data_IF_490390963771
#
_entry.id   IF_490390963771
#
_cell.length_a   1.000
_cell.length_b   1.000
_cell.length_c   1.000
_cell.angle_alpha   90.00
_cell.angle_beta   90.00
_cell.angle_gamma   90.00
#
_symmetry.space_group_name_H-M   'P 1'
#
loop_
_entity.id
_entity.type
_entity.pdbx_description
1 polymer ?
#
# COMPACT_ATOMS: atom_id res chain seq x y z
N UNK A 1 -5.59 13.21 22.15
CA UNK A 1 -5.63 11.96 21.21
C UNK A 1 -6.97 11.08 21.61
N UNK A 2 -7.90 10.77 21.54
CA UNK A 2 -8.90 9.64 21.42
C UNK A 2 -8.74 9.01 20.22
N UNK A 3 -8.14 7.64 20.33
CA UNK A 3 -8.61 6.73 19.55
C UNK A 3 -9.69 6.37 19.25
N UNK A 4 -10.98 7.45 18.24
CA UNK A 4 -12.03 7.03 18.17
C UNK A 4 -11.98 5.16 18.40
N UNK A 5 -12.70 4.42 18.98
CA UNK A 5 -12.99 3.06 19.12
C UNK A 5 -13.79 2.35 17.88
N UNK A 6 -12.37 1.27 16.46
CA UNK A 6 -12.74 0.69 15.51
C UNK A 6 -13.62 0.35 15.75
N UNK A 7 -14.79 0.44 15.47
CA UNK A 7 -16.23 -0.17 15.17
C UNK A 7 -15.96 -1.05 13.48
N UNK A 8 -15.54 -2.16 14.10
CA UNK A 8 -15.88 -3.38 12.69
C UNK A 8 -17.30 -3.92 12.46
N UNK A 9 -17.70 -3.06 11.30
CA UNK A 9 -19.38 -3.61 10.86
C UNK A 9 -18.71 -5.00 9.59
N UNK A 10 -19.76 -6.03 9.97
CA UNK A 10 -19.54 -7.06 8.98
C UNK A 10 -20.94 -7.04 8.35
N UNK A 11 -20.31 -6.89 6.72
CA UNK A 11 -21.64 -7.04 5.86
C UNK A 11 -21.53 -8.59 5.24
N UNK A 12 -23.30 -8.64 5.31
CA UNK A 12 -23.52 -10.17 4.40
C UNK A 12 -23.53 -9.77 2.71
N UNK A 13 -23.24 -8.63 2.38
CA UNK A 13 -22.87 -8.23 0.92
C UNK A 13 -21.76 -9.29 0.20
N UNK A 14 -21.65 -9.96 -0.51
CA UNK A 14 -21.60 -10.39 -1.39
C UNK A 14 -20.33 -9.89 -2.39
N UNK A 15 -19.15 -10.08 -2.68
CA UNK A 15 -19.15 -9.27 -3.45
C UNK A 15 -19.45 -10.15 -5.02
N UNK A 16 -19.74 -9.74 -5.85
CA UNK A 16 -20.01 -9.90 -7.41
C UNK A 16 -19.04 -10.75 -8.41
N UNK A 17 -17.97 -10.43 -7.59
CA UNK A 17 -16.62 -10.99 -8.56
C UNK A 17 -15.91 -11.36 -7.40
N UNK A 18 -16.51 -11.87 -6.04
CA UNK A 18 -15.94 -12.84 -5.11
C UNK A 18 -15.40 -14.15 -5.95
N UNK A 19 -14.76 -14.76 -5.34
CA UNK A 19 -14.01 -16.13 -5.51
C UNK A 19 -15.09 -16.90 -5.79
N UNK A 20 -16.18 -17.14 -4.82
CA UNK A 20 -17.16 -17.65 -4.10
C UNK A 20 -18.10 -17.63 -5.96
N UNK A 21 -18.64 -16.45 -6.28
CA UNK A 21 -19.46 -16.11 -7.57
C UNK A 21 -18.77 -16.37 -8.57
N UNK A 22 -17.51 -16.13 -8.86
CA UNK A 22 -16.74 -16.66 -9.80
C UNK A 22 -17.14 -17.74 -10.01
N UNK A 23 -16.65 -18.35 -9.17
CA UNK A 23 -16.87 -20.43 -9.19
C UNK A 23 -18.58 -20.82 -9.72
N UNK A 24 -19.17 -20.51 -9.06
CA UNK A 24 -20.12 -21.07 -9.34
C UNK A 24 -20.97 -20.15 -10.29
N UNK A 25 -20.70 -19.37 -10.71
CA UNK A 25 -21.02 -18.74 -12.24
C UNK A 25 -20.01 -19.67 -13.34
N UNK A 26 -19.55 -20.08 -13.31
CA UNK A 26 -18.42 -21.17 -14.26
C UNK A 26 -18.96 -22.33 -14.06
N UNK A 27 -19.28 -22.98 -13.17
CA UNK A 27 -19.98 -24.58 -12.70
C UNK A 27 -19.86 -25.53 -14.39
N UNK A 28 -20.21 -25.20 -15.38
CA UNK A 28 -20.91 -25.18 -16.61
C UNK A 28 -19.81 -25.11 -17.84
N UNK A 29 -18.82 -24.64 -17.64
CA UNK A 29 -17.62 -24.10 -18.87
C UNK A 29 -16.16 -25.03 -18.27
N UNK A 30 -15.53 -25.40 -19.40
CA UNK A 30 -14.24 -26.69 -19.60
C UNK A 30 -13.24 -25.82 -18.34
N UNK A 31 -13.54 -24.61 -18.21
CA UNK A 31 -11.81 -23.47 -18.13
C UNK A 31 -11.72 -23.37 -16.52
N UNK A 32 -10.04 -24.25 -16.23
CA UNK A 32 -9.89 -23.95 -14.68
C UNK A 32 -9.80 -22.42 -13.98
N UNK A 33 -10.46 -21.99 -13.84
CA UNK A 33 -10.14 -20.34 -13.20
C UNK A 33 -8.73 -20.71 -11.92
N UNK A 34 -7.75 -19.58 -12.36
CA UNK A 34 -6.26 -19.64 -11.46
C UNK A 34 -6.45 -17.84 -10.93
N UNK A 35 -5.86 -17.78 -9.51
CA UNK A 35 -5.31 -16.65 -9.33
C UNK A 35 -4.73 -16.17 -10.00
N UNK A 36 -4.58 -14.82 -10.38
CA UNK A 36 -3.58 -13.88 -11.02
C UNK A 36 -2.34 -14.02 -9.89
N UNK A 37 -1.27 -14.37 -10.84
CA UNK A 37 -0.03 -14.77 -9.71
C UNK A 37 1.05 -12.72 -9.58
N UNK A 38 0.40 -11.81 -9.45
CA UNK A 38 0.44 -10.70 -9.75
C UNK A 38 -0.20 -10.60 -8.18
N UNK A 39 -0.30 -9.46 -7.25
CA UNK A 39 -0.77 -8.48 -6.40
C UNK A 39 -0.76 -7.02 -6.97
N UNK A 40 -2.24 -6.49 -7.72
CA UNK A 40 -2.14 -5.43 -7.56
C UNK A 40 -3.15 -4.50 -6.65
N UNK A 41 -2.70 -3.02 -6.87
CA UNK A 41 -2.65 -2.22 -5.69
C UNK A 41 -2.91 -0.97 -6.95
N UNK A 42 -3.38 0.23 -6.17
CA UNK A 42 -3.60 1.28 -6.62
C UNK A 42 -4.17 2.33 -5.99
N UNK A 43 -3.50 3.45 -6.53
CA UNK A 43 -3.88 4.37 -5.32
C UNK A 43 -4.49 5.77 -6.08
N UNK A 44 -5.36 6.69 -5.77
CA UNK A 44 -6.03 7.79 -6.68
C UNK A 44 -6.13 9.17 -5.84
N UNK A 45 -4.58 9.43 -5.36
CA UNK A 45 -4.30 10.54 -4.48
C UNK A 45 -5.18 11.85 -5.76
N UNK A 46 -5.75 12.63 -5.36
CA UNK A 46 -5.70 13.87 -5.84
C UNK A 46 -5.00 15.31 -6.23
N UNK A 47 -4.84 15.21 -7.38
CA UNK A 47 -3.44 16.07 -8.22
C UNK A 47 -2.48 15.30 -8.61
N UNK A 48 -2.44 14.09 -8.21
CA UNK A 48 -1.39 13.23 -8.56
C UNK A 48 -2.16 12.30 -9.84
N UNK A 49 -0.97 11.62 -10.54
CA UNK A 49 -1.51 10.77 -11.56
C UNK A 49 -2.00 9.61 -10.56
N UNK A 50 -2.98 8.52 -11.12
CA UNK A 50 -3.14 7.62 -11.21
C UNK A 50 -2.08 6.48 -11.11
N UNK A 51 -1.59 6.20 -9.27
CA UNK A 51 0.03 4.86 -9.28
C UNK A 51 -1.13 3.72 -9.36
N UNK A 52 -1.40 2.67 -10.57
CA UNK A 52 -1.15 1.27 -10.59
C UNK A 52 -0.62 0.45 -10.55
N UNK A 53 -0.04 -0.43 -10.05
CA UNK A 53 1.17 -1.43 -9.48
C UNK A 53 0.64 -2.77 -9.77
N UNK A 54 1.69 -3.80 -10.30
CA UNK A 54 1.73 -5.06 -10.29
C UNK A 54 2.70 -5.32 -9.44
N UNK A 55 2.40 -6.28 -8.56
CA UNK A 55 4.02 -7.22 -7.85
C UNK A 55 5.07 -5.56 -7.21
N UNK A 56 3.98 -4.88 -7.17
CA UNK A 56 4.49 -3.31 -5.79
C UNK A 56 5.24 -2.31 -7.15
N UNK A 57 5.38 -2.95 -8.08
CA UNK A 57 6.06 -2.07 -9.66
C UNK A 57 5.03 -1.14 -10.28
N UNK A 58 4.88 -0.01 -10.36
CA UNK A 58 3.94 0.72 -11.37
C UNK A 58 4.40 0.44 -12.70
N UNK A 59 2.85 0.30 -13.46
CA UNK A 59 2.63 0.17 -14.72
C UNK A 59 3.39 0.95 -15.97
N UNK A 60 3.85 -0.17 -16.85
CA UNK A 60 5.37 0.11 -17.75
C UNK A 60 6.36 0.44 -17.01
N UNK A 61 6.49 0.18 -15.69
CA UNK A 61 8.01 -0.17 -15.21
C UNK A 61 8.86 -1.35 -16.13
N UNK A 62 10.02 -0.66 -16.67
CA UNK A 62 10.79 -1.54 -17.52
C UNK A 62 12.28 -2.45 -16.16
N UNK A 63 12.43 -3.19 -16.63
CA UNK A 63 13.69 -3.93 -16.68
C UNK A 63 15.12 -2.64 -16.29
N UNK A 64 15.07 -2.12 -17.03
CA UNK A 64 16.00 -0.57 -16.95
C UNK A 64 15.52 0.45 -15.77
N UNK A 65 14.37 0.37 -15.47
CA UNK A 65 14.10 1.47 -14.80
C UNK A 65 13.58 0.84 -12.83
N UNK A 66 13.50 -0.31 -13.05
CA UNK A 66 13.40 -0.97 -11.73
C UNK A 66 15.20 -0.55 -11.17
N UNK A 67 14.48 0.29 -9.87
CA UNK A 67 15.35 0.93 -8.75
C UNK A 67 15.67 2.41 -8.61
N UNK A 68 15.27 2.94 -9.78
CA UNK A 68 14.78 4.31 -10.30
C UNK A 68 13.87 5.18 -9.45
N UNK A 69 13.64 6.22 -8.95
CA UNK A 69 12.57 6.79 -8.20
C UNK A 69 11.25 6.59 -9.27
N UNK A 70 11.10 7.02 -10.63
CA UNK A 70 9.97 6.38 -11.03
C UNK A 70 9.43 5.47 -11.19
N UNK A 71 10.06 4.46 -10.75
CA UNK A 71 9.34 2.54 -10.85
C UNK A 71 8.93 2.60 -9.17
N UNK A 72 8.71 3.73 -8.46
CA UNK A 72 8.30 3.64 -6.71
C UNK A 72 7.23 4.15 -6.71
N UNK A 73 6.28 2.67 -6.72
CA UNK A 73 5.32 3.13 -6.07
C UNK A 73 4.67 4.19 -4.82
N UNK A 74 3.68 4.78 -4.93
CA UNK A 74 3.07 6.13 -3.70
C UNK A 74 2.77 5.02 -2.55
N UNK A 75 2.40 4.31 -2.59
CA UNK A 75 1.86 2.94 -1.29
C UNK A 75 3.23 2.82 -0.56
N UNK A 76 4.19 2.91 -1.62
CA UNK A 76 5.48 1.93 -1.12
C UNK A 76 5.80 2.50 0.35
N UNK A 77 6.43 1.66 1.21
CA UNK A 77 7.14 1.95 2.24
C UNK A 77 7.71 3.62 2.68
N UNK A 78 8.26 3.55 1.62
CA UNK A 78 9.21 4.83 2.00
C UNK A 78 8.39 6.21 1.12
N UNK A 79 7.64 6.09 0.54
CA UNK A 79 6.76 7.41 -0.08
C UNK A 79 5.38 7.23 1.53
N UNK A 80 4.96 5.81 1.96
CA UNK A 80 3.72 6.61 2.92
C UNK A 80 4.95 6.98 4.02
N UNK A 81 6.01 7.09 4.88
CA UNK A 81 6.71 7.30 5.55
C UNK A 81 7.01 8.95 5.49
N UNK A 82 7.31 9.50 4.12
CA UNK A 82 7.83 10.75 3.51
C UNK A 82 6.15 11.64 4.03
N UNK A 83 5.49 10.86 3.77
CA UNK A 83 3.88 11.60 3.74
C UNK A 83 3.68 11.97 4.96
N UNK A 84 3.55 10.28 5.65
CA UNK A 84 3.92 10.47 7.58
C UNK A 84 4.57 11.95 7.78
N UNK A 85 5.71 11.79 7.82
CA UNK A 85 6.48 12.76 8.21
C UNK A 85 5.85 14.50 7.62
N UNK A 86 5.73 14.91 6.17
CA UNK A 86 5.22 15.75 6.14
C UNK A 86 3.90 16.05 6.37
N UNK A 87 2.85 15.12 7.07
CA UNK A 87 1.83 14.91 7.97
C UNK A 87 1.93 15.49 9.18
N UNK A 88 3.04 14.74 10.31
CA UNK A 88 3.65 15.59 11.20
C UNK A 88 4.40 16.77 11.34
N UNK A 89 4.87 17.39 10.34
CA UNK A 89 5.58 18.72 10.48
C UNK A 89 4.46 19.85 10.08
N UNK A 90 3.30 19.53 10.06
CA UNK A 90 2.49 20.70 9.58
C UNK A 90 1.69 20.41 11.41
N UNK A 91 1.85 19.36 11.86
CA UNK A 91 1.54 19.63 13.56
C UNK A 91 2.05 19.86 14.65
N UNK A 92 1.76 21.04 15.79
CA UNK A 92 2.32 20.93 16.82
C UNK A 92 2.65 19.82 17.74
N UNK A 93 3.77 20.19 18.01
CA UNK A 93 5.00 18.97 19.07
C UNK A 93 3.91 18.83 19.96
N UNK A 94 3.41 19.77 21.18
CA UNK A 94 2.75 18.96 22.12
C UNK A 94 1.27 18.71 21.61
N UNK A 95 1.11 18.59 19.73
CA UNK A 95 -0.20 17.77 19.78
C UNK A 95 0.18 16.38 18.67
N UNK A 96 1.56 15.78 18.81
CA UNK A 96 2.04 14.83 18.59
C UNK A 96 1.65 13.28 19.55
N UNK A 97 1.18 12.58 19.07
CA UNK A 97 1.19 11.38 19.86
C UNK A 97 2.60 10.86 20.94
N UNK A 98 2.44 10.74 21.78
CA UNK A 98 3.42 10.66 23.15
C UNK A 98 4.61 9.48 22.77
N UNK A 99 4.44 8.31 21.80
CA UNK A 99 5.15 7.87 21.02
C UNK A 99 6.34 8.42 20.19
N UNK A 100 5.84 9.50 19.78
CA UNK A 100 6.61 10.70 18.51
C UNK A 100 7.33 11.38 19.60
N UNK A 101 7.08 12.00 20.57
CA UNK A 101 7.51 13.34 21.32
C UNK A 101 8.85 13.13 21.85
N UNK A 102 9.54 11.94 21.68
CA UNK A 102 10.97 11.44 22.51
C UNK A 102 12.01 12.08 21.19
N UNK A 103 13.07 12.89 21.81
CA UNK A 103 14.11 13.41 20.93
C UNK A 103 14.74 12.85 19.73
N UNK A 104 14.87 11.26 19.64
CA UNK A 104 15.22 10.50 18.27
C UNK A 104 14.25 10.12 17.43
N UNK A 105 13.40 10.86 16.82
CA UNK A 105 12.27 10.50 16.12
C UNK A 105 12.95 11.81 14.61
N UNK A 106 13.52 12.56 15.06
CA UNK A 106 14.13 13.82 13.87
C UNK A 106 15.29 13.21 13.21
N UNK A 107 15.93 12.16 13.50
CA UNK A 107 16.69 11.41 12.58
C UNK A 107 16.79 10.53 11.88
N UNK A 108 15.78 10.03 11.79
CA UNK A 108 15.50 8.79 10.89
C UNK A 108 15.46 9.32 9.47
N UNK A 109 16.98 9.48 9.01
CA UNK A 109 17.30 9.22 7.72
C UNK A 109 16.73 7.48 7.74
N UNK A 110 16.70 7.62 6.51
CA UNK A 110 15.82 6.11 5.38
C UNK A 110 17.31 5.65 5.36
N UNK A 111 17.72 5.04 6.19
CA UNK A 111 19.23 4.22 6.30
C UNK A 111 19.11 3.33 5.15
N UNK A 112 19.79 3.43 3.87
CA UNK A 112 20.05 2.44 3.00
C UNK A 112 20.73 0.99 3.11
N UNK A 113 19.88 0.55 4.22
CA UNK A 113 19.89 -0.20 4.33
C UNK A 113 18.84 -1.44 3.22
N UNK A 114 19.90 -2.30 2.16
CA UNK A 114 18.93 -3.18 1.56
C UNK A 114 18.28 -3.90 2.19
N UNK A 115 17.24 -4.24 2.46
CA UNK A 115 16.18 -5.28 2.89
C UNK A 115 16.84 -6.50 2.29
N UNK A 116 17.38 -7.46 2.86
CA UNK A 116 17.85 -9.03 2.90
C UNK A 116 16.57 -9.58 3.47
N UNK A 117 15.72 -9.52 2.62
CA UNK A 117 14.53 -10.71 2.89
C UNK A 117 14.76 -11.61 1.74
N UNK A 118 14.40 -13.05 2.29
CA UNK A 118 14.53 -13.87 1.50
C UNK A 118 13.38 -14.01 0.29
N UNK A 119 13.82 -14.05 -0.76
CA UNK A 119 13.29 -14.42 -2.05
C UNK A 119 12.30 -15.90 -1.74
N UNK A 120 10.92 -15.61 -1.58
CA UNK A 120 9.92 -16.72 -1.83
C UNK A 120 9.24 -16.70 -3.39
#
# INVERSE_FOLDING_TARGET
FGVQELKILQSDLLFEQSRCAVQAKRADSPGRLVPCGAAISWSAVPEQPLDVTANGFPQGTTKKTIGSLQARSQISKVELFRSFQKLLSRIARDKWPHSLRRPRWADHEVRKSRPSWPTW
#
